data_IF_191375982130
#
_entry.id   IF_191375982130
#
_cell.length_a   1.000
_cell.length_b   1.000
_cell.length_c   1.000
_cell.angle_alpha   90.00
_cell.angle_beta   90.00
_cell.angle_gamma   90.00
#
_symmetry.space_group_name_H-M   'P 1'
#
loop_
_entity.id
_entity.type
_entity.pdbx_description
1 polymer ?
#
# COMPACT_ATOMS: atom_id res chain seq x y z
N UNK A 1 5.03 9.91 1.54
CA UNK A 1 6.23 10.78 1.69
C UNK A 1 5.44 11.23 0.32
N UNK A 2 5.68 12.68 -0.07
CA UNK A 2 5.61 13.38 -0.58
C UNK A 2 6.90 12.92 -2.40
N UNK A 3 5.61 12.51 -3.09
CA UNK A 3 6.22 11.68 -4.41
C UNK A 3 5.38 12.51 -5.48
N UNK A 4 4.74 13.66 -5.16
CA UNK A 4 4.22 14.06 -6.06
C UNK A 4 2.89 13.30 -6.31
N UNK A 5 2.40 12.91 -7.84
CA UNK A 5 1.19 12.26 -8.16
C UNK A 5 1.79 10.92 -7.60
N UNK A 6 0.55 10.39 -6.70
CA UNK A 6 0.85 8.78 -6.07
C UNK A 6 1.15 9.04 -4.37
N UNK A 7 1.09 7.10 -4.36
CA UNK A 7 1.29 6.63 -3.14
C UNK A 7 2.90 6.42 -2.81
N UNK A 8 3.30 6.82 -1.57
CA UNK A 8 4.45 6.05 -0.91
C UNK A 8 4.21 6.50 0.04
N UNK A 9 4.64 5.00 1.12
CA UNK A 9 4.42 5.15 2.82
C UNK A 9 5.58 4.57 2.91
N UNK A 10 6.33 5.13 3.68
CA UNK A 10 7.32 4.53 4.79
C UNK A 10 7.02 4.45 6.38
N UNK A 11 7.10 3.00 6.82
CA UNK A 11 6.37 2.76 7.97
C UNK A 11 7.54 2.24 8.39
N UNK A 12 8.20 2.85 10.10
CA UNK A 12 9.86 2.17 10.57
C UNK A 12 9.26 2.13 11.64
N UNK A 13 9.80 0.80 12.29
CA UNK A 13 9.15 0.46 13.72
C UNK A 13 10.44 1.04 14.59
N UNK A 14 10.25 0.41 16.08
CA UNK A 14 11.46 0.86 17.09
C UNK A 14 12.48 0.24 17.20
N UNK A 15 12.21 -1.22 16.39
CA UNK A 15 13.28 -2.39 16.05
C UNK A 15 14.07 -2.26 14.86
N UNK A 16 13.85 -1.31 13.82
CA UNK A 16 14.91 -0.86 12.76
C UNK A 16 14.27 -1.31 11.49
N UNK A 17 13.17 -2.12 11.15
CA UNK A 17 12.49 -2.64 10.33
C UNK A 17 11.50 -1.69 9.58
N UNK A 18 12.32 -2.09 8.32
CA UNK A 18 11.59 -0.53 7.18
C UNK A 18 10.74 -1.37 5.85
N UNK A 19 9.56 -0.82 6.22
CA UNK A 19 7.96 -1.42 5.45
C UNK A 19 7.48 -0.21 4.30
N UNK A 20 7.52 0.10 2.92
CA UNK A 20 7.52 0.48 2.31
C UNK A 20 6.28 -0.02 1.65
N UNK A 21 4.83 0.47 1.65
CA UNK A 21 3.83 0.47 0.61
C UNK A 21 4.34 1.73 -0.29
N UNK A 22 3.55 0.82 -1.69
CA UNK A 22 3.99 1.52 -2.89
C UNK A 22 4.75 2.72 -2.62
N UNK A 23 5.29 2.96 -4.00
CA UNK A 23 6.27 3.80 -4.66
C UNK A 23 6.32 4.95 -5.56
N UNK A 24 5.24 5.56 -5.39
CA UNK A 24 4.79 7.06 -6.64
C UNK A 24 5.41 6.66 -8.20
N UNK A 25 5.30 7.76 -8.53
CA UNK A 25 5.59 7.58 -10.43
C UNK A 25 6.91 7.43 -10.59
N UNK A 26 7.76 7.80 -9.85
CA UNK A 26 9.39 8.54 -10.46
C UNK A 26 9.89 7.60 -9.47
N UNK A 27 11.21 7.62 -9.46
CA UNK A 27 12.20 7.28 -9.10
C UNK A 27 12.54 8.65 -7.81
N UNK A 28 11.91 9.94 -7.82
CA UNK A 28 11.61 10.81 -6.19
C UNK A 28 11.59 10.34 -5.51
N UNK A 29 11.02 8.73 -4.93
CA UNK A 29 11.13 7.99 -4.05
C UNK A 29 12.69 7.66 -3.49
N UNK A 30 13.60 7.37 -4.30
CA UNK A 30 14.71 7.26 -3.88
C UNK A 30 15.17 8.01 -2.95
N UNK A 31 15.39 9.32 -3.30
CA UNK A 31 15.76 10.47 -2.75
C UNK A 31 14.77 10.94 -0.98
N UNK A 32 13.47 10.63 -1.12
CA UNK A 32 12.57 10.44 -0.14
C UNK A 32 13.16 9.43 1.27
N UNK A 33 13.15 8.39 0.76
CA UNK A 33 13.82 7.27 1.48
C UNK A 33 14.84 7.76 1.70
N UNK A 34 15.84 7.85 0.89
CA UNK A 34 17.43 8.12 1.15
C UNK A 34 17.95 9.41 2.00
N UNK A 35 16.29 10.34 2.21
CA UNK A 35 16.67 11.57 3.62
C UNK A 35 16.14 11.00 4.68
N UNK A 36 15.27 9.43 4.63
CA UNK A 36 15.03 9.59 6.05
C UNK A 36 15.78 8.15 6.28
N UNK A 37 16.52 7.43 5.83
CA UNK A 37 17.20 6.31 5.76
C UNK A 37 18.93 6.37 6.23
N UNK A 38 19.66 6.00 7.55
CA UNK A 38 20.85 6.42 6.51
C UNK A 38 21.36 6.03 5.52
N UNK A 39 22.47 6.67 5.16
CA UNK A 39 23.01 6.22 3.72
C UNK A 39 23.77 4.62 4.11
N UNK A 40 23.88 3.94 5.15
CA UNK A 40 24.38 2.85 5.34
C UNK A 40 22.86 1.76 5.22
N UNK A 41 22.11 1.80 5.73
CA UNK A 41 20.69 1.42 5.50
C UNK A 41 20.08 1.33 4.08
N UNK A 42 20.34 0.24 3.61
CA UNK A 42 19.83 -0.51 2.09
C UNK A 42 18.76 -1.36 2.16
N UNK A 43 18.02 -1.44 3.27
CA UNK A 43 17.31 -2.63 3.62
C UNK A 43 15.69 -2.37 3.89
N UNK A 44 14.80 -2.96 2.97
CA UNK A 44 13.27 -3.06 3.08
C UNK A 44 13.10 -4.31 3.40
N UNK A 45 12.68 -4.38 4.26
CA UNK A 45 12.33 -5.72 5.20
C UNK A 45 11.00 -5.79 4.32
N UNK A 46 9.79 -5.45 3.70
CA UNK A 46 8.59 -5.78 3.46
C UNK A 46 8.22 -4.35 2.49
N UNK A 47 8.35 -5.07 1.05
CA UNK A 47 7.58 -3.35 -0.06
C UNK A 47 5.77 -4.13 -0.30
N UNK A 48 5.25 -3.49 0.06
CA UNK A 48 3.73 -4.11 -0.41
C UNK A 48 3.27 -3.12 -1.66
N UNK A 49 3.07 -3.37 -2.82
CA UNK A 49 2.28 -2.97 -3.96
C UNK A 49 0.82 -2.93 -3.85
N UNK A 50 0.32 -2.18 -3.26
CA UNK A 50 -1.57 -2.25 -3.29
C UNK A 50 -1.91 -2.39 -4.53
N UNK A 51 -1.63 -1.84 -5.79
CA UNK A 51 -2.52 -2.19 -7.33
C UNK A 51 -1.07 -1.87 -8.36
N UNK A 52 -1.35 -2.59 -9.62
CA UNK A 52 -0.35 -2.12 -10.14
C UNK A 52 -0.33 -0.65 -11.37
N UNK A 53 -1.01 0.13 -10.66
CA UNK A 53 -1.19 1.51 -11.51
C UNK A 53 0.27 1.80 -11.32
N UNK A 54 0.70 3.01 -12.14
CA UNK A 54 2.05 3.82 -12.30
C UNK A 54 2.25 4.80 -10.92
N UNK A 55 2.00 5.36 -10.42
CA UNK A 55 1.85 6.48 -9.71
C UNK A 55 1.89 5.53 -8.64
N UNK A 56 1.95 3.85 -8.49
CA UNK A 56 2.26 3.04 -7.19
C UNK A 56 3.49 2.38 -7.35
N UNK A 57 3.47 2.02 -8.88
CA UNK A 57 4.72 0.95 -8.71
C UNK A 57 6.09 1.18 -9.49
N UNK A 58 6.02 2.37 -10.24
CA UNK A 58 7.33 2.51 -10.81
C UNK A 58 8.36 3.15 -9.88
N UNK A 59 8.07 3.87 -8.94
CA UNK A 59 9.09 4.07 -7.28
C UNK A 59 9.53 2.60 -6.99
N UNK A 60 8.57 1.40 -6.75
CA UNK A 60 8.90 0.59 -6.58
C UNK A 60 10.09 -0.13 -7.61
N UNK A 61 9.95 -0.27 -8.59
CA UNK A 61 10.57 -0.90 -9.84
C UNK A 61 12.50 0.09 -9.44
N UNK A 62 12.53 1.33 -8.86
CA UNK A 62 13.32 2.00 -8.51
C UNK A 62 14.19 1.66 -7.36
N UNK A 63 13.43 1.39 -6.35
CA UNK A 63 14.14 0.96 -5.02
C UNK A 63 14.62 -0.49 -5.43
N UNK A 64 13.65 -1.48 -5.62
CA UNK A 64 14.26 -3.10 -5.96
C UNK A 64 15.69 -3.00 -6.85
N UNK A 65 16.02 -1.88 -7.57
CA UNK A 65 17.37 -1.32 -8.37
C UNK A 65 18.33 -1.01 -7.19
N UNK A 66 17.95 -0.73 -6.29
CA UNK A 66 19.25 0.61 -5.04
C UNK A 66 18.80 -0.56 -3.99
N UNK A 67 18.04 -0.87 -3.04
CA UNK A 67 18.04 -1.46 -2.07
C UNK A 67 17.39 -3.38 -1.67
N UNK A 68 18.17 -4.04 -1.01
CA UNK A 68 17.86 -5.15 -0.80
C UNK A 68 16.39 -5.05 -0.28
N UNK A 69 15.47 -6.11 -0.79
CA UNK A 69 13.97 -6.10 -0.50
C UNK A 69 13.71 -7.55 0.21
N UNK A 70 13.20 -7.94 1.53
CA UNK A 70 13.20 -9.02 1.83
C UNK A 70 12.15 -9.71 1.19
N UNK A 71 10.94 -9.19 1.96
CA UNK A 71 9.58 -9.58 1.22
C UNK A 71 9.02 -8.49 0.39
N UNK A 72 8.48 -9.50 -0.61
CA UNK A 72 7.45 -8.14 -1.98
C UNK A 72 6.20 -9.26 -1.40
N UNK A 73 4.72 -8.00 -0.78
CA UNK A 73 3.41 -8.86 -0.72
C UNK A 73 2.85 -7.67 -2.00
N UNK A 74 2.23 -8.22 -3.00
CA UNK A 74 1.75 -7.96 -3.75
C UNK A 74 0.31 -8.89 -4.33
N UNK A 75 -0.61 -8.15 -5.08
CA UNK A 75 -2.02 -9.05 -5.13
C UNK A 75 -1.82 -9.89 -6.14
N UNK A 76 -1.13 -10.07 -6.92
CA UNK A 76 -1.03 -10.82 -8.34
C UNK A 76 -2.18 -10.48 -9.47
N UNK A 77 -2.75 -9.99 -9.32
CA UNK A 77 -3.94 -9.61 -10.04
C UNK A 77 -3.58 -8.97 -11.46
N UNK A 78 -4.21 -9.59 -12.90
CA UNK A 78 -3.79 -9.74 -13.72
C UNK A 78 -3.48 -7.99 -14.49
N UNK A 79 -2.43 -7.71 -15.12
CA UNK A 79 -3.09 -6.53 -15.71
C UNK A 79 -1.55 -6.19 -16.81
N UNK A 80 -2.22 -5.97 -18.24
CA UNK A 80 -1.45 -6.04 -19.05
C UNK A 80 -0.97 -4.54 -19.27
N UNK A 81 0.42 -4.58 -18.77
CA UNK A 81 1.28 -3.17 -18.36
C UNK A 81 3.01 -3.85 -18.76
N UNK A 82 3.85 -2.73 -19.55
CA UNK A 82 5.03 -3.23 -19.65
C UNK A 82 6.03 -3.43 -18.00
N UNK A 83 5.49 -1.65 -17.39
CA UNK A 83 6.02 -1.73 -16.04
C UNK A 83 5.96 -2.99 -15.10
N UNK A 84 4.64 -3.32 -15.20
CA UNK A 84 3.81 -4.12 -14.07
C UNK A 84 4.74 -5.92 -14.41
N UNK A 85 4.76 -6.23 -16.02
CA UNK A 85 5.42 -7.52 -16.34
C UNK A 85 7.17 -7.60 -15.50
N UNK A 86 8.13 -6.06 -15.92
CA UNK A 86 9.00 -5.73 -15.41
C UNK A 86 9.37 -6.00 -14.26
N UNK A 87 8.24 -5.39 -13.02
CA UNK A 87 8.14 -5.90 -11.98
C UNK A 87 8.35 -6.78 -11.22
N UNK A 88 7.50 -7.63 -12.20
CA UNK A 88 7.29 -9.17 -11.17
C UNK A 88 8.75 -9.76 -11.73
N UNK A 89 8.93 -9.77 -13.07
CA UNK A 89 10.36 -10.52 -12.93
C UNK A 89 11.68 -10.21 -12.58
N UNK A 90 11.76 -8.57 -12.42
CA UNK A 90 12.65 -7.85 -11.24
C UNK A 90 12.49 -8.85 -9.82
N UNK A 91 11.20 -8.98 -8.72
CA UNK A 91 11.16 -9.61 -7.51
C UNK A 91 11.45 -11.11 -8.11
N UNK A 92 11.25 -11.66 -8.75
CA UNK A 92 11.41 -13.44 -9.06
C UNK A 92 12.86 -13.19 -9.21
N UNK A 93 13.53 -12.48 -9.77
CA UNK A 93 14.94 -13.12 -9.57
C UNK A 93 16.07 -12.22 -8.37
N UNK A 94 15.27 -11.17 -7.87
CA UNK A 94 16.27 -10.62 -6.51
C UNK A 94 15.02 -10.91 -5.32
N UNK A 95 14.63 -11.33 -5.03
CA UNK A 95 13.79 -11.40 -3.66
C UNK A 95 13.24 -12.56 -3.30
N UNK A 96 13.73 -12.46 -1.58
CA UNK A 96 14.04 -14.01 -1.61
C UNK A 96 12.53 -14.23 -1.40
N UNK A 97 11.38 -13.88 -0.81
CA UNK A 97 10.01 -14.12 -0.72
C UNK A 97 9.10 -13.28 -1.13
N UNK A 98 8.15 -14.38 -2.05
CA UNK A 98 7.35 -13.30 -2.80
C UNK A 98 5.68 -13.67 -1.90
N UNK A 99 5.00 -13.00 -1.47
CA UNK A 99 3.14 -13.31 -0.66
C UNK A 99 2.65 -12.47 -1.37
N UNK A 100 1.32 -13.68 -2.08
CA UNK A 100 -0.01 -12.96 -2.19
C UNK A 100 -0.60 -12.21 -1.02
N UNK A 101 -1.36 -11.13 -1.68
CA UNK A 101 -1.87 -10.60 -0.72
C UNK A 101 -3.44 -10.75 -0.39
N UNK A 102 -3.71 -11.52 1.08
CA UNK A 102 -4.77 -12.06 1.68
C UNK A 102 -5.26 -11.40 2.94
N UNK A 103 -6.52 -11.34 3.50
CA UNK A 103 -6.81 -10.62 4.84
C UNK A 103 -6.79 -11.68 5.86
N UNK A 104 -5.82 -12.75 5.66
CA UNK A 104 -5.33 -13.62 6.93
C UNK A 104 -3.68 -13.01 7.31
N UNK A 105 -3.13 -12.42 6.40
CA UNK A 105 -1.74 -11.75 6.84
C UNK A 105 -1.68 -10.79 7.46
N UNK A 106 -1.25 -10.60 8.70
CA UNK A 106 -0.49 -10.10 9.83
C UNK A 106 0.91 -9.53 9.99
N UNK A 107 1.87 -8.84 10.44
CA UNK A 107 3.27 -7.87 10.44
C UNK A 107 3.14 -7.65 12.09
N UNK A 108 3.70 -8.52 12.56
CA UNK A 108 4.23 -7.97 13.67
C UNK A 108 5.07 -7.11 13.97
N UNK A 109 4.99 -5.78 14.61
CA UNK A 109 5.83 -4.41 14.32
C UNK A 109 6.26 -4.11 15.33
N UNK A 110 6.05 -5.36 16.95
CA UNK A 110 6.42 -5.38 17.84
C UNK A 110 5.57 -4.27 19.03
N UNK A 111 5.98 -4.03 19.95
CA UNK A 111 5.50 -2.81 20.76
C UNK A 111 4.01 -2.54 20.51
N UNK A 112 3.05 -3.49 20.92
CA UNK A 112 1.76 -3.85 20.31
C UNK A 112 1.34 -3.17 19.09
N UNK A 113 2.22 -2.97 18.42
CA UNK A 113 2.16 -1.99 16.62
C UNK A 113 1.87 -3.83 16.16
N UNK A 114 0.97 -3.45 15.07
CA UNK A 114 1.13 -4.82 13.96
C UNK A 114 0.09 -4.08 12.59
N UNK A 115 0.65 -4.36 11.31
CA UNK A 115 0.35 -4.34 9.69
C UNK A 115 -0.80 -5.07 9.66
N UNK A 116 -2.17 -5.48 9.68
CA UNK A 116 -3.02 -6.50 8.84
C UNK A 116 -3.62 -6.02 7.54
N UNK A 117 -3.50 -7.05 6.85
CA UNK A 117 -4.08 -6.64 5.39
C UNK A 117 -5.71 -7.04 5.43
N UNK A 118 -6.69 -6.20 4.98
CA UNK A 118 -8.08 -6.82 5.14
C UNK A 118 -8.44 -6.65 4.24
N UNK A 119 -8.17 -6.61 2.64
CA UNK A 119 -8.79 -7.02 1.70
C UNK A 119 -6.83 -7.00 0.87
N UNK A 120 -7.41 -7.79 -0.29
CA UNK A 120 -8.45 -9.42 -0.63
C UNK A 120 -8.86 -9.64 0.17
N UNK A 121 -9.95 -10.45 0.13
CA UNK A 121 -10.66 -11.73 1.59
C UNK A 121 -9.84 -12.73 0.92
N UNK A 122 -9.53 -12.70 -0.27
CA UNK A 122 -9.20 -14.46 -1.03
C UNK A 122 -7.95 -13.99 -1.81
N UNK A 123 -6.93 -15.08 -2.31
CA UNK A 123 -6.20 -14.83 -3.43
C UNK A 123 -6.85 -14.26 -4.63
N UNK A 124 -6.45 -13.58 -5.16
CA UNK A 124 -6.99 -12.39 -7.01
C UNK A 124 -6.01 -12.75 -7.41
N UNK A 125 -4.67 -13.58 -7.49
CA UNK A 125 -3.71 -13.79 -8.30
C UNK A 125 -4.30 -14.18 -10.09
N UNK A 126 -3.65 -13.91 -10.80
CA UNK A 126 -4.36 -14.17 -11.87
C UNK A 126 -5.62 -13.76 -12.32
N UNK A 127 -6.46 -13.21 -11.43
CA UNK A 127 -7.50 -12.58 -11.92
C UNK A 127 -7.42 -11.22 -12.34
N UNK A 128 -8.86 -11.21 -13.62
CA UNK A 128 -9.05 -10.02 -14.31
C UNK A 128 -10.00 -8.96 -13.79
N UNK A 129 -9.84 -7.79 -13.59
CA UNK A 129 -10.87 -6.53 -13.38
C UNK A 129 -10.99 -5.28 -14.27
N UNK A 130 -12.27 -5.31 -14.01
CA UNK A 130 -12.62 -3.76 -14.70
C UNK A 130 -12.34 -2.61 -14.67
N UNK A 131 -12.35 -2.16 -13.30
CA UNK A 131 -11.05 -1.67 -12.77
C UNK A 131 -10.36 -1.97 -11.37
N UNK A 132 -8.93 -1.87 -12.11
CA UNK A 132 -7.43 -2.34 -11.51
C UNK A 132 -7.79 -1.75 -9.95
N UNK A 133 -8.16 -0.97 -9.80
CA UNK A 133 -7.71 0.13 -8.84
C UNK A 133 -8.65 -0.96 -7.22
N UNK A 134 -9.79 -1.53 -7.56
CA UNK A 134 -10.41 -2.76 -6.94
C UNK A 134 -9.46 -4.01 -6.57
N UNK A 135 -8.60 -3.98 -6.93
CA UNK A 135 -7.70 -4.77 -6.96
C UNK A 135 -6.87 -4.40 -5.50
N UNK A 136 -6.81 -3.33 -5.38
CA UNK A 136 -6.00 -2.55 -4.23
C UNK A 136 -5.88 -3.17 -2.81
N UNK A 137 -4.91 -3.45 -2.42
CA UNK A 137 -4.56 -3.97 -0.63
C UNK A 137 -5.40 -2.78 -0.02
N UNK A 138 -6.18 -3.40 0.74
CA UNK A 138 -6.37 -2.50 2.24
C UNK A 138 -5.66 -2.85 2.89
N UNK A 139 -5.12 -1.84 4.04
CA UNK A 139 -4.70 -2.26 5.08
C UNK A 139 -4.24 -1.59 6.41
N UNK A 140 -4.91 -2.16 7.69
CA UNK A 140 -5.22 -1.71 8.75
C UNK A 140 -3.58 -1.47 9.78
N UNK A 141 -3.00 -0.46 9.66
CA UNK A 141 -1.61 0.06 11.14
C UNK A 141 -2.37 0.25 12.36
N UNK A 142 -2.46 -0.78 13.43
CA UNK A 142 -2.41 -0.45 14.47
C UNK A 142 -1.41 -0.50 15.58
N UNK A 143 -1.43 0.32 16.52
CA UNK A 143 -0.60 0.82 17.79
C UNK A 143 -0.99 0.70 19.14
N UNK A 144 -1.47 -0.01 19.81
CA UNK A 144 -2.31 0.10 21.25
C UNK A 144 -3.53 0.70 20.64
N UNK A 145 -4.28 1.48 21.04
CA UNK A 145 -5.64 2.06 20.63
C UNK A 145 -5.45 3.20 19.05
N UNK A 146 -4.57 3.15 18.84
CA UNK A 146 -4.14 4.19 17.14
C UNK A 146 -4.28 3.02 16.15
N UNK A 147 -5.52 3.54 15.38
CA UNK A 147 -5.48 2.78 13.97
C UNK A 147 -5.35 3.67 12.51
N UNK A 148 -4.81 3.66 11.79
CA UNK A 148 -4.62 4.04 10.09
C UNK A 148 -4.86 3.65 9.53
N UNK A 149 -5.82 3.57 8.80
CA UNK A 149 -6.84 2.65 7.60
C UNK A 149 -5.78 2.79 6.32
N UNK A 150 -5.25 2.26 5.77
CA UNK A 150 -4.76 2.78 4.09
C UNK A 150 -5.07 1.78 3.13
N UNK A 151 -6.06 2.79 2.07
CA UNK A 151 -7.11 2.00 1.40
C UNK A 151 -6.53 2.22 0.05
N UNK A 152 -5.29 2.18 -0.19
CA UNK A 152 -4.71 2.69 -1.56
C UNK A 152 -5.45 2.98 -2.59
N UNK A 153 -6.18 2.51 -3.57
CA UNK A 153 -6.78 3.24 -4.58
C UNK A 153 -8.15 3.04 -4.46
N UNK A 154 -8.75 1.42 -3.52
CA UNK A 154 -9.86 0.87 -3.42
C UNK A 154 -11.22 2.19 -3.58
N UNK A 155 -11.95 1.55 -4.44
CA UNK A 155 -13.33 2.43 -4.46
C UNK A 155 -14.06 2.03 -3.76
N UNK A 156 -15.57 2.77 -4.28
CA UNK A 156 -16.74 2.18 -3.66
C UNK A 156 -17.53 0.57 -3.33
N UNK A 157 -17.24 0.00 -4.59
CA UNK A 157 -17.22 -1.70 -4.02
C UNK A 157 -16.28 -1.87 -3.22
N UNK A 158 -15.21 -1.88 -3.27
CA UNK A 158 -14.20 -2.42 -2.20
C UNK A 158 -14.47 -1.89 -0.44
N UNK A 159 -15.11 -1.19 -0.65
CA UNK A 159 -15.40 -0.25 0.56
C UNK A 159 -16.59 -0.63 1.02
N UNK A 160 -17.92 -1.03 -0.29
CA UNK A 160 -18.57 -1.72 0.25
C UNK A 160 -18.04 -3.45 0.94
N UNK A 161 -17.55 -4.49 0.38
CA UNK A 161 -17.39 -4.86 0.73
C UNK A 161 -16.48 -5.50 1.92
N UNK A 162 -15.63 -4.41 2.09
CA UNK A 162 -15.23 -4.01 3.54
C UNK A 162 -16.12 -3.60 4.68
N UNK A 163 -17.10 -3.03 4.54
CA UNK A 163 -18.29 -2.31 5.65
C UNK A 163 -18.88 -4.15 5.46
N UNK A 164 -19.10 -4.95 4.92
CA UNK A 164 -19.61 -6.01 5.19
C UNK A 164 -19.24 -6.55 5.63
N UNK A 165 -18.07 -7.27 5.64
CA UNK A 165 -16.59 -8.49 6.12
C UNK A 165 -16.41 -7.45 8.08
N UNK A 166 -16.25 -6.08 7.78
CA UNK A 166 -15.73 -5.53 9.13
C UNK A 166 -16.89 -4.61 9.34
N UNK A 167 -17.80 -4.78 9.88
CA UNK A 167 -19.10 -3.79 10.40
C UNK A 167 -18.66 -2.80 11.58
N UNK A 168 -17.82 -3.31 12.30
CA UNK A 168 -16.96 -2.47 13.41
C UNK A 168 -15.86 -1.43 12.91
N UNK A 169 -15.31 -1.56 11.49
CA UNK A 169 -14.25 -0.86 11.11
C UNK A 169 -14.19 0.51 11.59
N UNK A 170 -13.40 0.58 12.37
CA UNK A 170 -12.70 2.22 12.85
C UNK A 170 -11.42 2.78 12.65
N UNK A 171 -11.03 3.82 12.24
CA UNK A 171 -9.73 4.23 12.25
C UNK A 171 -9.48 5.65 12.60
N UNK A 172 -8.84 5.90 13.58
CA UNK A 172 -8.52 7.43 13.86
C UNK A 172 -7.63 7.81 12.67
N UNK A 173 -7.11 7.46 12.20
CA UNK A 173 -6.37 8.53 10.90
C UNK A 173 -6.57 6.82 9.45
N UNK A 174 -7.65 7.86 8.36
CA UNK A 174 -7.54 7.47 6.94
C UNK A 174 -7.18 8.14 6.05
N UNK A 175 -6.21 7.77 4.95
CA UNK A 175 -5.81 7.41 4.06
C UNK A 175 -6.88 7.59 2.77
N UNK A 176 -7.49 8.71 2.53
CA UNK A 176 -8.30 8.47 1.53
C UNK A 176 -8.11 7.58 0.32
N UNK A 177 -9.04 6.91 -0.39
CA UNK A 177 -9.15 5.76 -1.40
C UNK A 177 -8.76 6.71 -2.55
N UNK A 178 -7.81 6.39 -3.81
CA UNK A 178 -7.93 6.84 -5.15
C UNK A 178 -7.42 8.25 -4.80
N UNK A 179 -6.88 8.91 -4.26
CA UNK A 179 -6.23 10.39 -4.02
C UNK A 179 -7.00 11.56 -3.96
N UNK A 180 -8.40 10.89 -3.25
CA UNK A 180 -9.70 11.52 -2.82
C UNK A 180 -10.45 11.63 -4.05
N UNK A 181 -10.48 11.03 -4.93
CA UNK A 181 -11.47 10.93 -6.00
C UNK A 181 -12.54 10.89 -5.43
N UNK A 182 -13.90 11.56 -6.62
CA UNK A 182 -15.13 11.36 -6.24
C UNK A 182 -15.93 9.77 -6.46
N UNK A 183 -14.77 8.41 -6.93
CA UNK A 183 -15.42 7.33 -6.66
C UNK A 183 -15.03 6.30 -5.97
N UNK A 184 -13.95 7.11 -4.54
CA UNK A 184 -13.45 6.64 -3.76
C UNK A 184 -14.68 7.40 -1.95
N UNK A 185 -13.78 6.68 -0.87
CA UNK A 185 -14.36 7.72 -0.09
C UNK A 185 -15.25 8.13 0.60
N UNK A 186 -16.28 6.91 0.09
CA UNK A 186 -17.79 7.32 0.00
C UNK A 186 -18.74 7.45 1.29
N UNK A 187 -19.63 8.48 1.66
CA UNK A 187 -20.02 8.70 2.63
C UNK A 187 -20.57 7.99 3.67
N UNK A 188 -20.85 6.95 3.23
CA UNK A 188 -21.24 5.43 4.34
C UNK A 188 -20.16 5.08 4.55
N UNK A 189 -18.63 4.87 4.03
CA UNK A 189 -17.64 4.62 4.13
C UNK A 189 -16.96 5.15 5.50
N UNK A 190 -16.87 6.48 5.29
CA UNK A 190 -16.58 7.90 6.19
C UNK A 190 -17.11 7.77 7.23
N UNK A 191 -18.62 7.60 7.14
CA UNK A 191 -18.84 7.50 8.58
C UNK A 191 -18.79 5.79 9.43
N UNK A 192 -18.84 5.24 8.55
CA UNK A 192 -18.74 3.98 9.78
C UNK A 192 -17.07 4.54 10.23
N UNK A 193 -15.76 4.51 9.08
CA UNK A 193 -15.29 4.40 9.80
C UNK A 193 -13.98 5.40 10.64
N UNK A 194 -14.70 6.89 10.70
CA UNK A 194 -15.38 7.79 11.65
C UNK A 194 -13.94 8.49 11.74
N UNK A 195 -12.87 8.80 10.85
CA UNK A 195 -11.51 9.32 11.10
C UNK A 195 -11.35 10.92 11.86
N UNK A 196 -11.03 10.97 12.60
CA UNK A 196 -10.65 12.27 13.28
C UNK A 196 -9.43 13.00 12.30
N UNK A 197 -8.69 11.89 11.42
CA UNK A 197 -7.38 13.10 10.33
C UNK A 197 -7.85 12.06 9.51
N UNK A 198 -7.85 12.55 7.99
CA UNK A 198 -8.10 12.11 6.56
C UNK A 198 -6.83 12.41 6.16
N UNK A 199 -6.14 11.94 5.48
CA UNK A 199 -4.90 12.03 4.45
C UNK A 199 -5.05 12.06 2.94
N UNK A 200 -5.17 12.87 2.38
CA UNK A 200 -5.32 12.70 0.44
C UNK A 200 -3.46 12.91 0.26
N UNK A 201 -3.07 12.17 -0.41
CA UNK A 201 -1.78 11.54 -0.94
C UNK A 201 -2.05 11.85 -2.55
N UNK A 202 -1.71 13.16 -3.25
CA UNK A 202 -1.76 14.14 -4.12
C UNK A 202 -1.12 15.08 -4.19
N UNK A 203 -0.61 15.00 -5.98
CA UNK A 203 0.38 15.69 -6.65
C UNK A 203 -0.44 17.37 -6.44
N UNK A 204 0.49 18.43 -6.24
CA UNK A 204 -0.28 19.79 -6.43
C UNK A 204 -0.56 19.84 -7.44
N UNK A 205 -2.61 20.94 -7.56
CA UNK A 205 -3.17 21.09 -8.54
C UNK A 205 -4.17 19.17 -9.19
N UNK A 206 -3.75 18.07 -8.59
CA UNK A 206 -3.65 17.01 -9.17
C UNK A 206 -3.31 16.28 -10.26
N UNK A 207 -1.85 16.76 -10.04
CA UNK A 207 -0.85 16.83 -10.88
C UNK A 207 1.00 16.27 -10.67
#
# INVERSE_FOLDING_TARGET
MDVGQGDAILIRNSFGQNILIDGGPDELILEKIGRILPYTDRQIDVMILTHPHADHLIGLIAVLKRYQVDNVIYTGANYSNASYRYFRELISQKVPRITLAESNISLDLGDDCYLNILFPFTDISGQDFKNINNSSIVSELGCGANKILLTGDAEKEVEKDLLENYPDLQAQVLKLGHHGSKTASTLEFLEQVNPSLAIILVGKDNK
#
